data_IF_476256492906
#
_entry.id   IF_476256492906
#
_cell.length_a   1.000
_cell.length_b   1.000
_cell.length_c   1.000
_cell.angle_alpha   90.00
_cell.angle_beta   90.00
_cell.angle_gamma   90.00
#
_symmetry.space_group_name_H-M   'P 1'
#
loop_
_entity.id
_entity.type
_entity.pdbx_description
1 polymer ?
#
# COMPACT_ATOMS: atom_id res chain seq x y z
N UNK A 1 -7.23 -22.31 -48.52
CA UNK A 1 -7.64 -22.53 -46.85
C UNK A 1 -7.68 -23.32 -46.33
N UNK A 2 -8.22 -22.50 -44.83
CA UNK A 2 -7.36 -22.18 -43.32
C UNK A 2 -6.30 -22.75 -42.77
N UNK A 3 -5.63 -21.88 -42.65
CA UNK A 3 -4.12 -21.82 -41.75
C UNK A 3 -4.95 -21.49 -40.49
N UNK A 4 -5.65 -22.32 -39.47
CA UNK A 4 -5.76 -21.83 -38.27
C UNK A 4 -5.09 -22.42 -37.08
N UNK A 5 -4.25 -21.15 -36.77
CA UNK A 5 -3.49 -21.58 -35.83
C UNK A 5 -3.98 -21.89 -34.24
N UNK A 6 -4.04 -22.30 -33.64
CA UNK A 6 -4.84 -22.80 -32.44
C UNK A 6 -3.24 -21.77 -31.60
N UNK A 7 -4.11 -20.84 -30.91
CA UNK A 7 -3.10 -20.27 -29.51
C UNK A 7 -3.81 -21.28 -28.88
N UNK A 8 -2.77 -22.28 -28.19
CA UNK A 8 -1.95 -22.50 -26.98
C UNK A 8 -2.71 -21.55 -25.62
N UNK A 9 -4.04 -21.36 -25.66
CA UNK A 9 -4.16 -20.98 -24.61
C UNK A 9 -3.60 -21.70 -23.30
N UNK A 10 -2.79 -21.15 -22.32
CA UNK A 10 -2.04 -21.44 -21.08
C UNK A 10 -3.00 -21.68 -20.03
N UNK A 11 -3.83 -22.38 -19.73
CA UNK A 11 -4.97 -22.75 -18.84
C UNK A 11 -4.19 -22.59 -17.45
N UNK A 12 -3.90 -21.60 -17.14
CA UNK A 12 -3.57 -21.80 -15.71
C UNK A 12 -4.76 -21.72 -14.59
N UNK A 13 -4.35 -23.10 -14.09
CA UNK A 13 -5.43 -22.90 -13.04
C UNK A 13 -5.71 -21.81 -12.02
N UNK A 14 -7.03 -21.17 -11.99
CA UNK A 14 -7.31 -19.97 -11.12
C UNK A 14 -6.34 -20.33 -10.08
N UNK A 15 -5.91 -18.91 -9.31
CA UNK A 15 -5.23 -19.29 -7.68
C UNK A 15 -6.48 -18.83 -7.02
N UNK A 16 -6.82 -19.52 -6.16
CA UNK A 16 -7.53 -19.32 -4.95
C UNK A 16 -7.37 -18.17 -4.14
N UNK A 17 -7.78 -17.21 -3.88
CA UNK A 17 -7.64 -16.23 -2.97
C UNK A 17 -9.20 -16.31 -2.44
N UNK A 18 -8.76 -15.86 -0.96
CA UNK A 18 -9.88 -15.66 0.15
C UNK A 18 -10.12 -14.16 0.42
N UNK A 19 -11.38 -14.00 -0.19
CA UNK A 19 -11.87 -12.25 -0.35
C UNK A 19 -12.61 -12.34 1.11
N UNK A 20 -12.34 -11.85 2.27
CA UNK A 20 -13.13 -11.27 3.32
C UNK A 20 -13.32 -9.22 3.25
N UNK A 21 -15.05 -9.52 2.99
CA UNK A 21 -15.64 -8.61 2.52
C UNK A 21 -15.53 -7.44 3.81
N UNK A 22 -15.12 -7.48 5.05
CA UNK A 22 -15.28 -6.89 6.03
C UNK A 22 -16.38 -6.55 6.49
N UNK A 23 -16.67 -4.92 6.52
CA UNK A 23 -17.74 -4.06 7.20
C UNK A 23 -18.19 -2.88 6.75
N UNK A 24 -19.09 -2.03 6.89
CA UNK A 24 -19.49 -0.66 6.50
C UNK A 24 -19.32 -0.52 4.85
N UNK A 25 -18.53 0.48 4.03
CA UNK A 25 -18.24 0.64 2.93
C UNK A 25 -17.43 -0.97 2.49
N UNK A 26 -17.04 -1.93 3.04
CA UNK A 26 -16.03 -2.71 2.41
C UNK A 26 -16.43 -3.69 1.53
N UNK A 27 -17.97 -4.30 1.21
CA UNK A 27 -18.52 -4.79 0.08
C UNK A 27 -18.55 -3.79 -0.82
N UNK A 28 -18.71 -2.79 -0.74
CA UNK A 28 -19.14 -2.12 -2.35
C UNK A 28 -17.69 -1.99 -2.57
N UNK A 29 -16.07 -1.54 -1.94
CA UNK A 29 -15.05 -1.64 -2.28
C UNK A 29 -14.10 -3.15 -2.97
N UNK A 30 -14.97 -4.09 -2.21
CA UNK A 30 -14.42 -4.96 -2.57
C UNK A 30 -15.09 -5.95 -3.94
N UNK A 31 -16.32 -5.37 -3.91
CA UNK A 31 -17.04 -5.90 -5.73
C UNK A 31 -16.49 -5.04 -6.45
N UNK A 32 -15.68 -3.63 -6.75
CA UNK A 32 -15.20 -2.74 -7.48
C UNK A 32 -13.78 -3.72 -7.45
N UNK A 33 -12.79 -3.96 -6.93
CA UNK A 33 -12.11 -4.98 -7.09
C UNK A 33 -12.44 -5.91 -7.73
N UNK A 34 -13.27 -6.68 -7.67
CA UNK A 34 -13.70 -7.68 -8.68
C UNK A 34 -14.04 -7.59 -9.36
N UNK A 35 -14.69 -6.20 -10.21
CA UNK A 35 -15.02 -5.64 -11.38
C UNK A 35 -13.48 -5.45 -12.12
N UNK A 36 -12.68 -5.00 -11.76
CA UNK A 36 -11.62 -4.51 -12.39
C UNK A 36 -10.67 -5.67 -12.62
N UNK A 37 -10.81 -6.69 -11.17
CA UNK A 37 -10.17 -7.95 -11.98
C UNK A 37 -10.58 -8.72 -13.06
N UNK A 38 -11.91 -8.70 -12.79
CA UNK A 38 -12.34 -9.67 -14.31
C UNK A 38 -12.49 -8.91 -15.94
N UNK A 39 -12.20 -7.30 -15.32
CA UNK A 39 -11.95 -6.86 -17.01
C UNK A 39 -10.71 -6.69 -17.46
N UNK A 40 -9.92 -6.50 -16.03
CA UNK A 40 -8.07 -7.06 -16.66
C UNK A 40 -7.93 -8.90 -16.82
N UNK A 41 -9.00 -9.37 -16.99
CA UNK A 41 -8.57 -10.75 -17.19
C UNK A 41 -8.04 -11.63 -15.74
N UNK A 42 -7.99 -11.18 -15.03
CA UNK A 42 -6.65 -11.76 -13.26
C UNK A 42 -7.40 -13.36 -13.38
N UNK A 43 -6.27 -14.49 -13.22
CA UNK A 43 -6.41 -15.24 -12.85
C UNK A 43 -6.02 -15.96 -11.71
N UNK A 44 -7.59 -15.25 -11.11
CA UNK A 44 -7.77 -15.05 -9.57
C UNK A 44 -9.51 -16.13 -9.58
N UNK A 45 -9.70 -17.16 -8.58
CA UNK A 45 -10.99 -17.24 -8.25
C UNK A 45 -11.26 -16.93 -6.88
N UNK A 46 -12.57 -15.83 -6.05
CA UNK A 46 -12.20 -15.88 -4.95
C UNK A 46 -13.01 -16.73 -4.25
N UNK A 47 -12.20 -17.07 -3.10
CA UNK A 47 -13.60 -17.94 -2.21
C UNK A 47 -13.62 -16.45 -1.12
N UNK A 48 -15.17 -16.37 -0.89
CA UNK A 48 -15.71 -15.44 -0.40
C UNK A 48 -16.25 -15.36 0.72
N UNK A 49 -15.81 -14.39 1.93
CA UNK A 49 -16.27 -14.88 3.69
C UNK A 49 -16.65 -13.11 3.60
N UNK A 50 -17.88 -13.19 4.39
CA UNK A 50 -18.20 -11.96 4.86
C UNK A 50 -18.55 -11.99 6.47
N UNK A 51 -17.98 -10.85 6.83
CA UNK A 51 -17.85 -10.42 8.51
C UNK A 51 -19.70 -10.74 8.85
N UNK A 52 -19.19 -11.68 10.24
CA UNK A 52 -21.03 -11.85 10.99
C UNK A 52 -21.13 -11.14 12.21
N UNK A 53 -21.81 -11.32 12.10
CA UNK A 53 -23.21 -10.44 13.20
C UNK A 53 -22.31 -10.12 14.68
N UNK A 54 -21.51 -11.54 14.63
CA UNK A 54 -21.34 -12.06 16.18
C UNK A 54 -20.02 -12.25 16.01
N UNK A 55 -19.48 -12.52 17.41
CA UNK A 55 -18.14 -12.92 17.63
C UNK A 55 -18.33 -14.46 16.99
N UNK A 56 -17.34 -15.27 16.85
CA UNK A 56 -17.61 -16.92 16.82
C UNK A 56 -16.22 -16.30 17.82
N UNK A 57 -16.78 -17.95 18.61
CA UNK A 57 -16.38 -18.21 19.63
C UNK A 57 -14.82 -18.62 20.00
N UNK A 58 -14.69 -19.72 18.38
CA UNK A 58 -13.60 -20.37 18.20
C UNK A 58 -12.55 -19.15 17.97
N UNK A 59 -12.64 -18.40 17.06
CA UNK A 59 -11.52 -17.29 16.81
C UNK A 59 -11.51 -16.39 17.66
N UNK A 60 -12.76 -16.13 18.42
CA UNK A 60 -13.03 -14.72 19.93
C UNK A 60 -13.08 -13.27 18.75
N UNK A 61 -13.67 -13.31 17.70
CA UNK A 61 -13.61 -12.06 16.48
C UNK A 61 -14.51 -12.47 15.87
N UNK A 62 -15.19 -11.20 14.91
CA UNK A 62 -15.66 -11.57 13.58
C UNK A 62 -15.25 -12.14 12.54
N UNK A 63 -14.09 -12.67 12.57
CA UNK A 63 -13.61 -13.27 11.52
C UNK A 63 -13.94 -15.00 11.93
N UNK A 64 -14.82 -15.43 11.32
CA UNK A 64 -15.53 -16.93 11.03
C UNK A 64 -13.99 -17.57 11.38
N UNK A 65 -14.17 -18.98 11.93
CA UNK A 65 -12.96 -20.07 11.74
C UNK A 65 -13.39 -20.51 10.29
N UNK A 66 -14.16 -20.66 9.69
CA UNK A 66 -14.36 -21.29 7.95
C UNK A 66 -13.69 -19.69 7.40
N UNK A 67 -13.56 -18.59 7.83
CA UNK A 67 -12.45 -17.39 7.23
C UNK A 67 -11.48 -17.94 7.49
N UNK A 68 -10.88 -18.10 8.58
CA UNK A 68 -9.41 -18.29 9.40
C UNK A 68 -8.75 -19.52 8.31
N UNK A 69 -9.51 -20.54 8.27
CA UNK A 69 -9.41 -22.10 7.48
C UNK A 69 -9.41 -21.83 6.04
N UNK A 70 -10.03 -20.55 5.57
CA UNK A 70 -10.13 -20.73 4.28
C UNK A 70 -8.59 -19.64 3.96
N UNK A 71 -7.95 -18.72 4.90
CA UNK A 71 -6.59 -17.87 4.52
C UNK A 71 -5.31 -18.96 4.91
N UNK A 72 -5.71 -20.08 5.93
CA UNK A 72 -4.83 -21.06 6.06
C UNK A 72 -3.96 -21.68 4.57
N UNK A 73 -5.72 -22.00 4.26
CA UNK A 73 -5.63 -23.12 3.28
C UNK A 73 -4.90 -22.33 1.72
N UNK A 74 -5.35 -21.23 1.33
CA UNK A 74 -4.75 -20.44 0.07
C UNK A 74 -3.80 -19.60 0.28
N UNK A 75 -3.43 -19.58 1.70
CA UNK A 75 -1.80 -18.54 1.82
C UNK A 75 -2.42 -16.68 1.42
N UNK A 76 -3.05 -16.78 0.92
CA UNK A 76 -3.70 -15.62 0.48
C UNK A 76 -5.02 -14.60 0.82
N UNK A 77 -5.04 -13.48 1.51
CA UNK A 77 -6.53 -13.17 1.66
C UNK A 77 -6.62 -11.53 1.29
N UNK A 78 -7.47 -10.97 0.64
CA UNK A 78 -8.04 -9.32 0.11
C UNK A 78 -8.84 -9.27 1.51
N UNK A 79 -8.97 -8.10 2.04
CA UNK A 79 -9.71 -7.77 3.25
C UNK A 79 -9.92 -6.73 3.22
N UNK A 80 -11.45 -6.40 3.42
CA UNK A 80 -12.19 -5.16 3.54
C UNK A 80 -12.25 -4.51 4.47
N UNK A 81 -12.23 -3.32 5.07
CA UNK A 81 -12.02 -2.50 6.61
C UNK A 81 -12.89 -3.38 7.40
N UNK A 82 -12.56 -3.42 8.66
CA UNK A 82 -13.71 -4.11 9.67
C UNK A 82 -13.85 -3.12 11.15
N UNK A 83 -15.27 -3.61 11.91
CA UNK A 83 -15.22 -2.74 13.07
C UNK A 83 -13.72 -3.43 13.97
N UNK A 84 -13.88 -2.92 14.88
CA UNK A 84 -13.13 -2.28 16.31
C UNK A 84 -14.20 -2.58 17.26
N UNK A 85 -14.92 -3.54 17.91
CA UNK A 85 -15.47 -3.29 18.67
C UNK A 85 -15.47 -2.68 20.15
N UNK A 86 -15.63 -1.50 20.44
CA UNK A 86 -15.50 -0.83 21.73
C UNK A 86 -15.50 -1.37 23.16
N UNK A 87 -14.57 -1.71 24.00
CA UNK A 87 -14.79 -1.92 25.55
C UNK A 87 -14.64 -3.42 24.99
N UNK A 88 -13.96 -4.21 24.39
CA UNK A 88 -14.15 -5.69 24.53
C UNK A 88 -12.67 -5.77 25.26
N UNK A 89 -12.38 -6.12 26.13
CA UNK A 89 -10.71 -6.95 26.58
C UNK A 89 -10.26 -7.98 25.90
N UNK A 90 -10.89 -8.47 25.05
CA UNK A 90 -9.93 -9.68 23.80
C UNK A 90 -9.24 -8.50 22.84
N UNK A 91 -8.01 -8.91 22.64
CA UNK A 91 -7.25 -8.29 21.58
C UNK A 91 -7.46 -7.86 20.28
N UNK A 92 -7.86 -6.84 19.39
CA UNK A 92 -8.52 -6.22 18.29
C UNK A 92 -8.45 -7.29 17.30
N UNK A 93 -9.25 -7.60 16.95
CA UNK A 93 -9.87 -8.58 15.93
C UNK A 93 -8.19 -8.78 15.20
N UNK A 94 -8.18 -7.76 14.91
CA UNK A 94 -6.40 -8.00 14.16
C UNK A 94 -5.44 -8.52 14.86
N UNK A 95 -4.97 -8.54 15.72
CA UNK A 95 -4.46 -9.07 16.40
C UNK A 95 -4.57 -10.15 16.55
N UNK A 96 -5.63 -11.06 16.74
CA UNK A 96 -6.37 -12.52 16.39
C UNK A 96 -5.79 -12.60 14.60
N UNK A 97 -5.68 -12.23 14.36
CA UNK A 97 -5.63 -12.83 13.35
C UNK A 97 -4.30 -12.77 12.90
N UNK A 98 -3.28 -11.61 13.44
CA UNK A 98 -2.02 -11.32 13.64
C UNK A 98 -1.69 -12.99 14.09
N UNK A 99 -1.92 -12.82 14.99
CA UNK A 99 -1.32 -14.31 15.83
C UNK A 99 -1.43 -15.57 15.27
N UNK A 100 -2.56 -15.65 14.64
CA UNK A 100 -3.41 -17.30 14.33
C UNK A 100 -2.74 -17.71 12.85
N UNK A 101 -2.16 -16.44 12.13
CA UNK A 101 -1.45 -16.33 10.61
C UNK A 101 -0.10 -16.24 10.99
N UNK A 102 0.34 -15.98 11.96
CA UNK A 102 1.62 -16.08 12.57
C UNK A 102 2.42 -14.65 11.36
N UNK A 103 1.71 -13.45 11.25
CA UNK A 103 1.60 -12.16 10.49
C UNK A 103 3.09 -11.03 11.43
N UNK A 104 3.76 -10.73 10.67
CA UNK A 104 5.05 -10.28 11.43
C UNK A 104 5.34 -8.50 10.97
N UNK A 105 4.96 -8.58 9.38
CA UNK A 105 5.62 -7.72 9.12
C UNK A 105 4.44 -6.67 7.91
N UNK A 106 3.90 -5.64 8.11
CA UNK A 106 3.43 -4.58 7.57
C UNK A 106 3.83 -4.14 6.54
N UNK A 107 3.51 -3.77 5.53
CA UNK A 107 4.03 -3.02 4.37
C UNK A 107 3.10 -2.10 4.04
N UNK A 108 3.44 -1.04 4.20
CA UNK A 108 2.50 0.35 3.52
C UNK A 108 3.62 1.27 2.51
N UNK A 109 2.51 1.55 1.56
CA UNK A 109 3.13 2.32 0.53
C UNK A 109 2.57 3.52 0.57
N UNK A 110 3.45 4.68 0.61
CA UNK A 110 2.89 6.01 0.41
C UNK A 110 4.00 7.23 -0.63
N UNK A 111 2.64 7.57 -1.72
CA UNK A 111 3.25 7.57 -3.02
C UNK A 111 2.43 9.20 -3.41
N UNK A 112 3.32 10.15 -3.80
CA UNK A 112 2.36 11.52 -4.66
C UNK A 112 2.05 10.14 -5.37
N UNK A 113 0.38 11.30 -5.39
CA UNK A 113 -0.13 11.11 -7.20
C UNK A 113 -0.38 12.56 -8.11
N UNK A 114 0.39 11.75 -8.99
CA UNK A 114 0.71 12.98 -10.18
C UNK A 114 -0.81 13.45 -10.13
N UNK A 115 -0.99 15.13 -10.13
CA UNK A 115 -2.35 16.01 -10.26
C UNK A 115 -2.72 16.39 -9.24
N UNK A 116 -2.57 15.33 -8.19
CA UNK A 116 -2.82 16.12 -6.76
C UNK A 116 -1.94 16.43 -5.88
N UNK A 117 -2.30 17.37 -5.58
CA UNK A 117 -1.13 18.15 -4.03
C UNK A 117 -1.04 17.57 -3.12
N UNK A 118 -0.33 16.15 -3.66
CA UNK A 118 -0.16 14.97 -2.28
C UNK A 118 0.87 15.52 -0.84
N UNK A 119 1.43 16.28 -1.44
CA UNK A 119 2.28 17.55 -0.33
C UNK A 119 3.28 18.87 -0.76
N UNK A 120 3.28 19.58 -0.35
CA UNK A 120 3.82 20.67 -0.12
C UNK A 120 5.21 20.60 -0.85
N UNK A 121 5.80 20.06 -1.01
CA UNK A 121 7.11 19.83 -1.47
C UNK A 121 7.83 19.03 -2.58
N UNK A 122 6.39 18.19 -3.24
CA UNK A 122 6.97 17.60 -5.02
C UNK A 122 6.68 15.97 -4.09
N UNK A 123 7.10 15.33 -5.45
CA UNK A 123 7.07 13.67 -5.42
C UNK A 123 7.70 12.67 -4.65
N UNK A 124 7.19 12.24 -3.55
CA UNK A 124 8.03 10.95 -2.88
C UNK A 124 7.00 9.77 -3.17
N UNK A 125 7.84 8.34 -3.01
CA UNK A 125 7.85 7.04 -2.67
C UNK A 125 8.20 6.68 -1.81
N UNK A 126 7.64 6.79 -0.42
CA UNK A 126 8.15 5.59 1.16
C UNK A 126 7.23 4.61 1.54
N UNK A 127 8.02 3.41 1.71
CA UNK A 127 7.74 2.85 2.45
C UNK A 127 7.91 2.53 3.82
N UNK A 128 6.62 2.19 4.18
CA UNK A 128 6.85 2.18 5.82
C UNK A 128 6.34 0.49 5.44
N UNK A 129 7.84 -0.42 6.77
CA UNK A 129 7.75 -1.82 6.73
C UNK A 129 7.75 -1.83 8.80
N UNK A 130 6.61 -1.80 9.05
CA UNK A 130 6.36 -2.28 10.57
C UNK A 130 6.01 -3.54 11.27
N UNK A 131 6.70 -3.61 12.35
CA UNK A 131 6.44 -4.65 13.05
C UNK A 131 4.92 -5.21 13.29
N UNK A 132 4.42 -6.36 12.89
CA UNK A 132 2.85 -6.96 13.82
C UNK A 132 3.26 -7.65 15.25
N UNK A 133 2.68 -7.58 16.40
CA UNK A 133 2.92 -8.08 17.32
C UNK A 133 2.30 -9.16 17.05
N UNK A 134 2.24 -10.24 17.44
CA UNK A 134 1.50 -11.59 18.25
C UNK A 134 1.48 -11.50 19.26
N UNK A 135 -0.34 -10.70 20.21
CA UNK A 135 -0.42 -10.67 21.49
C UNK A 135 -0.66 -12.15 22.69
N UNK A 136 0.62 -11.21 23.79
CA UNK A 136 0.35 -12.38 24.79
C UNK A 136 1.92 -13.39 24.93
N UNK A 137 2.58 -13.45 24.28
CA UNK A 137 3.61 -13.84 24.25
C UNK A 137 4.60 -13.11 25.17
N UNK A 138 4.92 -14.11 26.68
CA UNK A 138 6.12 -13.44 26.92
C UNK A 138 7.58 -13.28 26.05
N UNK A 139 7.54 -11.80 25.83
CA UNK A 139 8.68 -11.24 25.65
C UNK A 139 10.05 -11.75 26.45
N UNK A 140 11.12 -12.90 26.20
CA UNK A 140 12.01 -12.73 26.77
C UNK A 140 13.18 -12.12 25.71
N UNK A 141 14.34 -11.80 25.85
CA UNK A 141 15.50 -10.72 25.24
C UNK A 141 15.30 -11.70 24.40
N UNK A 142 15.91 -13.35 23.85
CA UNK A 142 15.82 -13.65 22.26
C UNK A 142 14.87 -13.58 21.64
N UNK A 143 13.40 -13.68 22.02
CA UNK A 143 12.50 -13.57 21.10
C UNK A 143 12.38 -12.32 20.61
N UNK A 144 12.44 -11.10 21.26
CA UNK A 144 12.78 -9.78 21.00
C UNK A 144 13.92 -9.88 19.69
N UNK A 145 14.93 -10.55 19.85
CA UNK A 145 16.15 -10.02 18.92
C UNK A 145 15.91 -10.83 17.60
N UNK A 146 15.34 -12.23 17.84
CA UNK A 146 14.86 -12.84 16.97
C UNK A 146 13.64 -12.39 15.73
N UNK A 147 12.94 -12.02 16.41
CA UNK A 147 11.62 -10.82 15.82
C UNK A 147 11.87 -9.55 15.16
N UNK A 148 13.04 -9.27 15.98
CA UNK A 148 13.22 -7.78 15.48
C UNK A 148 14.47 -8.14 14.31
N UNK A 149 15.21 -9.35 13.79
CA UNK A 149 15.94 -9.52 12.92
C UNK A 149 15.00 -10.51 12.08
N UNK A 150 14.02 -10.98 11.86
CA UNK A 150 13.16 -11.16 10.71
C UNK A 150 12.70 -10.06 10.03
N UNK A 151 11.99 -9.24 10.81
CA UNK A 151 11.47 -7.96 10.55
C UNK A 151 12.73 -6.67 9.88
N UNK A 152 13.92 -7.09 10.06
CA UNK A 152 15.17 -6.02 9.28
C UNK A 152 15.32 -6.90 8.22
N UNK A 153 15.53 -8.27 8.21
CA UNK A 153 15.94 -9.04 7.23
C UNK A 153 14.48 -8.93 5.88
N UNK A 154 13.46 -9.23 6.47
CA UNK A 154 12.25 -8.71 5.20
C UNK A 154 12.42 -7.38 4.99
N UNK A 155 12.90 -6.51 5.38
CA UNK A 155 12.95 -4.97 5.11
C UNK A 155 13.44 -4.91 4.18
N UNK A 156 15.19 -5.47 4.33
CA UNK A 156 16.23 -5.18 3.58
C UNK A 156 16.30 -6.23 2.60
N UNK A 157 15.42 -7.53 2.45
CA UNK A 157 15.28 -7.80 1.25
C UNK A 157 14.03 -7.43 0.65
N UNK A 158 13.25 -6.97 1.00
CA UNK A 158 12.51 -6.18 0.52
C UNK A 158 12.88 -4.69 -0.67
N UNK A 159 13.84 -4.49 0.24
CA UNK A 159 14.69 -3.00 -0.52
C UNK A 159 15.09 -3.35 -1.54
N UNK A 160 16.24 -4.83 -1.57
CA UNK A 160 16.60 -5.49 -3.08
C UNK A 160 15.48 -5.92 -3.63
N UNK A 161 14.64 -6.34 -3.69
CA UNK A 161 13.72 -6.86 -4.56
C UNK A 161 13.35 -5.91 -5.42
N UNK A 162 12.99 -4.74 -4.16
CA UNK A 162 11.96 -3.56 -5.10
C UNK A 162 13.25 -2.24 -5.86
N UNK A 163 14.44 -2.34 -5.99
CA UNK A 163 15.40 -1.90 -6.27
C UNK A 163 15.56 -0.06 -5.41
N UNK A 164 15.26 -0.31 -3.83
CA UNK A 164 15.41 0.80 -3.04
C UNK A 164 16.61 0.48 -2.37
N UNK A 165 17.65 1.52 -2.73
CA UNK A 165 18.61 2.03 -1.88
C UNK A 165 19.29 3.06 -0.87
N UNK A 166 17.35 2.95 -0.03
CA UNK A 166 18.32 3.18 1.48
C UNK A 166 16.92 2.31 2.46
N UNK A 167 17.22 2.16 3.75
CA UNK A 167 16.80 1.19 4.75
C UNK A 167 17.06 2.40 5.85
N UNK A 168 16.15 3.32 6.32
CA UNK A 168 16.19 3.98 8.15
C UNK A 168 15.82 3.05 8.69
N UNK A 169 15.91 2.78 10.01
CA UNK A 169 15.43 2.57 11.10
C UNK A 169 15.53 3.45 11.88
N UNK A 170 13.59 3.08 12.61
CA UNK A 170 13.25 4.45 13.01
C UNK A 170 13.27 3.90 14.54
N UNK A 171 13.75 4.41 15.70
CA UNK A 171 13.66 4.20 17.00
C UNK A 171 13.11 5.43 17.52
N UNK A 172 12.35 5.45 19.06
CA UNK A 172 11.78 6.55 19.84
C UNK A 172 13.14 7.45 20.67
N UNK A 173 14.27 6.33 20.79
CA UNK A 173 15.17 6.93 21.81
C UNK A 173 15.30 8.42 22.34
N UNK A 174 15.00 8.97 23.01
CA UNK A 174 15.32 9.82 24.23
C UNK A 174 15.46 8.96 25.59
N UNK A 175 16.48 8.49 25.90
CA UNK A 175 16.37 7.47 27.43
C UNK A 175 15.81 6.23 27.18
N UNK A 176 17.27 5.15 27.43
CA UNK A 176 17.58 3.81 27.98
C UNK A 176 16.08 2.78 28.05
N UNK A 177 15.41 2.59 27.34
CA UNK A 177 14.28 1.61 26.82
C UNK A 177 15.60 0.33 25.96
N UNK A 178 15.96 -1.26 26.90
CA UNK A 178 16.59 -1.68 26.34
C UNK A 178 15.54 -2.83 25.00
N UNK A 179 14.53 -1.99 24.59
CA UNK A 179 13.92 -3.00 23.33
C UNK A 179 14.28 -1.86 22.22
N UNK A 180 14.25 -0.45 22.23
CA UNK A 180 14.30 0.09 20.95
C UNK A 180 16.38 0.11 20.83
N UNK A 181 17.10 -0.30 21.32
CA UNK A 181 18.30 -0.73 21.42
C UNK A 181 18.49 -2.21 20.63
N UNK A 182 17.87 -2.92 20.98
CA UNK A 182 17.94 -4.40 20.62
C UNK A 182 17.27 -4.16 19.19
N UNK A 183 16.72 -3.52 18.91
CA UNK A 183 16.06 -3.34 17.83
C UNK A 183 16.70 -2.69 16.65
N UNK A 184 17.62 -1.71 16.69
CA UNK A 184 18.81 -1.05 16.35
C UNK A 184 19.78 -1.99 15.88
N UNK A 185 20.02 -2.75 17.31
CA UNK A 185 21.54 -3.72 17.34
C UNK A 185 20.81 -4.62 15.94
N UNK A 186 19.93 -5.70 15.89
CA UNK A 186 19.12 -6.53 15.08
C UNK A 186 19.43 -5.70 13.70
N UNK A 187 18.99 -4.50 13.13
CA UNK A 187 18.92 -4.09 12.31
C UNK A 187 20.20 -3.86 11.41
N UNK A 188 21.12 -3.26 12.35
CA UNK A 188 22.89 -2.88 12.27
C UNK A 188 23.23 -4.59 11.71
N UNK A 189 22.94 -5.62 12.42
CA UNK A 189 23.91 -6.71 12.03
C UNK A 189 23.13 -7.22 10.81
N UNK A 190 21.92 -6.91 10.16
CA UNK A 190 21.12 -7.13 8.65
C UNK A 190 21.51 -6.52 8.27
N UNK A 191 22.36 -5.35 8.16
CA UNK A 191 22.58 -4.05 7.47
C UNK A 191 24.23 -4.71 6.94
N UNK A 192 25.18 -5.22 7.24
CA UNK A 192 25.80 -5.98 7.38
C UNK A 192 26.19 -6.80 6.64
N UNK A 193 25.04 -7.37 5.77
CA UNK A 193 24.73 -8.16 4.94
C UNK A 193 24.21 -7.91 3.95
N UNK A 194 23.78 -6.11 3.71
CA UNK A 194 23.62 -5.68 2.30
C UNK A 194 24.49 -4.29 2.16
N UNK A 195 25.49 -4.79 1.98
CA UNK A 195 26.44 -3.62 2.22
C UNK A 195 26.15 -2.68 0.51
N UNK A 196 25.46 -3.21 -0.25
CA UNK A 196 24.71 -1.90 -0.87
C UNK A 196 23.66 -1.17 -0.94
N UNK A 197 22.91 -1.31 0.14
CA UNK A 197 21.58 -0.41 0.72
C UNK A 197 22.83 0.41 2.40
N UNK A 198 21.98 1.80 1.73
CA UNK A 198 22.15 2.95 2.51
C UNK A 198 21.45 2.62 4.04
N UNK A 199 21.76 2.24 5.28
CA UNK A 199 21.39 2.33 6.13
C UNK A 199 22.07 3.76 7.14
N UNK A 200 20.24 3.98 7.78
CA UNK A 200 20.56 4.80 9.04
C UNK A 200 19.58 4.41 9.75
N UNK A 201 20.03 5.20 10.64
CA UNK A 201 19.28 5.46 12.10
C UNK A 201 18.20 6.50 12.63
N UNK A 202 17.49 6.65 12.75
CA UNK A 202 16.46 7.89 13.00
C UNK A 202 16.00 7.73 14.31
N UNK A 203 15.88 8.74 14.99
CA UNK A 203 14.96 9.11 16.24
C UNK A 203 13.57 9.75 15.75
N UNK A 204 12.61 9.03 16.17
CA UNK A 204 11.29 9.15 15.49
C UNK A 204 11.26 10.74 15.24
N UNK A 205 11.66 11.58 16.17
CA UNK A 205 11.09 13.36 16.00
C UNK A 205 12.17 13.57 14.85
N UNK A 206 13.24 12.92 14.16
CA UNK A 206 13.57 13.72 13.29
C UNK A 206 13.45 13.20 11.97
N UNK A 207 13.24 11.40 12.47
CA UNK A 207 11.92 10.92 10.85
C UNK A 207 11.08 12.08 10.15
N UNK A 208 9.63 12.66 11.65
CA UNK A 208 9.07 13.25 11.11
C UNK A 208 9.70 14.70 10.67
N UNK A 209 10.40 15.07 11.30
CA UNK A 209 11.14 16.12 10.30
C UNK A 209 11.51 16.07 8.96
N UNK A 210 12.19 14.99 8.64
CA UNK A 210 12.90 14.61 7.29
C UNK A 210 11.14 14.51 6.34
N UNK A 211 10.45 13.62 6.72
CA UNK A 211 9.22 13.45 6.46
C UNK A 211 8.52 14.66 5.86
N UNK A 212 8.24 15.27 7.14
CA UNK A 212 7.52 17.15 6.34
C UNK A 212 8.10 18.07 5.61
N UNK A 213 9.68 17.79 5.58
CA UNK A 213 10.26 19.08 4.90
C UNK A 213 10.76 18.20 3.78
N UNK A 214 11.24 17.12 3.17
CA UNK A 214 11.53 16.33 2.00
C UNK A 214 11.28 14.92 2.15
N UNK A 215 10.07 14.35 1.90
CA UNK A 215 9.79 13.18 1.93
C UNK A 215 10.78 12.29 1.36
N UNK A 216 11.13 13.17 -0.40
CA UNK A 216 12.10 12.41 -1.08
C UNK A 216 12.95 12.16 -0.68
N UNK A 217 13.71 12.62 0.52
CA UNK A 217 14.89 11.78 1.59
C UNK A 217 14.37 10.72 1.95
N UNK A 218 13.36 10.04 2.21
CA UNK A 218 13.54 9.23 2.69
C UNK A 218 12.82 7.57 1.89
N UNK A 219 12.90 6.71 1.64
CA UNK A 219 13.05 5.70 1.02
C UNK A 219 11.94 4.49 1.71
N UNK A 220 12.63 3.29 2.48
CA UNK A 220 12.50 2.33 3.34
C UNK A 220 12.03 2.60 4.58
N UNK A 221 11.39 3.00 5.21
CA UNK A 221 11.36 2.92 6.86
C UNK A 221 10.91 1.91 7.63
N UNK A 222 11.81 1.27 8.44
CA UNK A 222 11.54 -0.06 9.20
C UNK A 222 11.09 0.73 11.00
N UNK A 223 10.09 0.18 11.43
CA UNK A 223 9.22 0.73 12.75
C UNK A 223 9.19 -0.62 13.67
N UNK A 224 8.90 -0.83 14.72
CA UNK A 224 8.80 -1.76 16.13
C UNK A 224 6.92 -1.39 15.97
N UNK A 225 6.33 -2.13 16.63
CA UNK A 225 5.10 -2.09 16.86
C UNK A 225 4.13 -1.01 17.47
N UNK A 226 5.14 0.00 18.09
CA UNK A 226 4.84 1.08 18.61
C UNK A 226 4.63 2.30 18.40
N UNK A 227 4.96 2.20 16.72
CA UNK A 227 4.49 3.63 16.12
C UNK A 227 3.89 3.85 14.79
N UNK A 228 2.34 3.38 15.14
CA UNK A 228 1.41 3.06 14.23
C UNK A 228 1.10 4.74 13.92
N UNK A 229 1.24 5.85 14.38
CA UNK A 229 0.83 7.17 14.08
C UNK A 229 1.45 7.63 12.97
N UNK A 230 3.11 7.21 13.08
CA UNK A 230 4.47 7.97 12.64
C UNK A 230 4.47 8.47 11.31
N UNK A 231 3.92 7.84 10.33
CA UNK A 231 3.52 8.23 8.79
C UNK A 231 2.18 8.62 8.40
N UNK A 232 1.10 8.27 8.96
CA UNK A 232 0.00 8.94 8.72
C UNK A 232 -0.30 10.46 9.53
N UNK A 233 0.31 10.90 10.26
CA UNK A 233 0.73 12.43 10.62
C UNK A 233 1.20 13.40 9.68
N UNK A 234 2.01 13.10 8.31
CA UNK A 234 3.00 13.73 7.65
C UNK A 234 2.56 13.22 6.15
N UNK A 235 1.64 13.09 5.50
CA UNK A 235 1.18 12.82 4.30
C UNK A 235 -0.12 13.43 3.89
N UNK A 236 -0.02 14.25 2.68
CA UNK A 236 -1.56 14.61 2.82
C UNK A 236 -2.74 13.67 2.04
N UNK A 237 -2.47 12.56 1.96
CA UNK A 237 -2.29 11.38 1.23
C UNK A 237 -3.91 10.91 2.10
N UNK A 238 -4.89 10.84 2.13
CA UNK A 238 -6.23 10.56 2.49
C UNK A 238 -5.63 8.95 2.70
N UNK A 239 -6.23 8.57 3.60
CA UNK A 239 -5.72 7.17 4.15
C UNK A 239 -6.95 6.18 3.05
N UNK A 240 -7.81 6.56 1.70
CA UNK A 240 -8.74 6.08 0.87
C UNK A 240 -7.28 5.74 -0.42
N UNK A 241 -5.72 5.73 0.01
CA UNK A 241 -5.05 5.57 -0.93
C UNK A 241 -3.88 4.97 -0.98
N UNK A 242 -3.81 4.67 0.55
CA UNK A 242 -2.76 3.79 1.11
C UNK A 242 -2.98 2.55 1.08
N UNK A 243 -2.15 1.36 0.19
CA UNK A 243 -2.41 0.02 0.33
C UNK A 243 -1.51 -0.16 1.89
N UNK A 244 -1.91 -1.70 1.73
CA UNK A 244 -1.42 -2.41 2.72
C UNK A 244 -1.41 -4.03 2.42
N UNK A 245 0.11 -4.73 2.92
CA UNK A 245 0.00 -5.96 2.73
C UNK A 245 0.73 -6.40 3.83
N UNK A 246 0.11 -7.21 4.52
CA UNK A 246 1.11 -7.87 5.91
C UNK A 246 1.68 -9.38 5.69
N UNK A 247 2.65 -9.64 5.81
CA UNK A 247 3.25 -11.02 5.90
C UNK A 247 3.40 -11.77 7.06
N UNK A 248 2.70 -13.09 6.64
CA UNK A 248 3.09 -13.98 7.53
C UNK A 248 4.49 -14.81 7.52
N UNK A 249 4.09 -15.93 8.33
CA UNK A 249 5.05 -17.08 8.33
C UNK A 249 4.66 -18.09 6.59
N UNK A 250 5.41 -18.63 6.34
CA UNK A 250 5.48 -19.62 5.34
C UNK A 250 4.73 -18.92 3.91
N UNK A 251 5.23 -17.66 3.89
CA UNK A 251 4.70 -16.79 2.56
C UNK A 251 3.22 -16.53 2.99
N UNK A 252 2.63 -16.63 4.12
CA UNK A 252 0.47 -15.78 3.70
C UNK A 252 0.72 -14.31 3.76
N UNK A 253 0.07 -14.08 3.36
CA UNK A 253 -0.34 -12.57 3.03
C UNK A 253 -1.54 -12.21 2.81
N UNK A 254 -1.97 -11.24 3.64
CA UNK A 254 -2.88 -10.54 4.25
C UNK A 254 -3.11 -8.66 3.50
N UNK A 255 -3.99 -8.83 2.32
CA UNK A 255 -3.99 -7.46 1.64
C UNK A 255 -4.84 -6.55 2.26
N UNK A 256 -4.78 -5.50 3.19
CA UNK A 256 -6.10 -4.70 3.23
C UNK A 256 -5.83 -3.20 3.28
N UNK A 257 -6.96 -2.48 3.68
CA UNK A 257 -6.92 -1.05 3.67
C UNK A 257 -7.32 -0.80 5.04
N UNK A 258 -6.45 0.28 5.44
CA UNK A 258 -6.31 0.99 6.75
C UNK A 258 -7.31 1.84 7.33
N UNK A 259 -7.79 1.82 6.49
CA UNK A 259 -9.22 3.11 7.18
C UNK A 259 -10.22 2.22 7.67
N UNK A 260 -11.25 2.66 8.32
CA UNK A 260 -12.33 2.23 9.06
C UNK A 260 -13.00 1.73 7.94
N UNK A 261 -14.09 1.08 8.79
CA UNK A 261 -15.33 0.72 7.48
C UNK A 261 -16.44 1.77 6.96
N UNK A 262 -16.69 2.71 7.53
CA UNK A 262 -17.40 4.25 7.57
C UNK A 262 -18.65 3.96 7.43
N UNK A 263 -19.56 2.98 8.30
CA UNK A 263 -20.73 2.52 8.58
C UNK A 263 -21.83 3.47 7.58
N UNK A 264 -21.91 4.55 7.54
CA UNK A 264 -22.82 5.22 7.07
C UNK A 264 -23.12 5.51 5.35
N UNK A 265 -21.83 5.51 4.65
CA UNK A 265 -21.36 5.31 3.66
C UNK A 265 -21.69 3.89 3.20
N UNK A 266 -21.97 2.61 4.14
CA UNK A 266 -22.30 1.89 3.36
C UNK A 266 -23.59 1.56 2.61
N UNK A 267 -23.74 0.91 1.19
CA UNK A 267 -24.72 0.99 0.37
C UNK A 267 -24.85 2.11 -0.65
N UNK A 268 -24.04 3.61 -0.12
CA UNK A 268 -24.68 4.97 -0.71
C UNK A 268 -23.50 5.24 -1.85
N UNK A 269 -23.04 4.05 -2.31
CA UNK A 269 -21.78 4.06 -3.66
C UNK A 269 -21.29 5.79 -3.94
N UNK A 270 -20.56 5.88 -2.14
CA UNK A 270 -19.80 6.79 -2.51
C UNK A 270 -18.29 6.37 -1.96
N UNK A 271 -18.11 5.21 -1.61
CA UNK A 271 -16.88 5.03 -0.95
C UNK A 271 -15.58 5.05 -2.48
N UNK A 272 -14.39 5.39 -1.68
CA UNK A 272 -13.21 5.74 -2.99
C UNK A 272 -12.69 4.08 -2.74
N UNK A 273 -12.86 3.34 -3.74
CA UNK A 273 -12.29 1.45 -3.87
C UNK A 273 -10.83 1.90 -4.04
N UNK A 274 -9.98 2.68 -4.20
CA UNK A 274 -8.65 2.76 -4.62
C UNK A 274 -7.52 2.19 -3.47
N UNK A 275 -7.76 2.33 -2.41
CA UNK A 275 -6.79 1.65 -1.29
C UNK A 275 -6.91 0.05 -1.48
N UNK A 276 -8.22 -0.32 -1.44
CA UNK A 276 -7.83 -1.61 -1.62
C UNK A 276 -7.53 -2.61 -2.87
N UNK A 277 -8.11 -1.58 -4.01
CA UNK A 277 -8.10 -2.07 -5.45
C UNK A 277 -6.23 -2.09 -5.32
N UNK A 278 -5.52 -1.06 -4.65
CA UNK A 278 -3.62 -0.97 -4.85
C UNK A 278 -3.04 -1.97 -4.16
N UNK A 279 -3.56 -2.17 -2.56
CA UNK A 279 -3.47 -3.21 -1.91
C UNK A 279 -3.80 -4.57 -2.82
N UNK A 280 -4.85 -5.08 -3.49
CA UNK A 280 -4.99 -5.75 -4.51
C UNK A 280 -3.73 -5.78 -5.33
N UNK A 281 -3.29 -4.70 -5.99
CA UNK A 281 -1.94 -5.14 -6.56
C UNK A 281 -1.09 -5.40 -6.04
N UNK A 282 -0.80 -5.12 -4.81
CA UNK A 282 0.57 -5.50 -3.73
C UNK A 282 0.35 -6.95 -3.72
N UNK A 283 -0.83 -7.31 -3.47
CA UNK A 283 -0.85 -9.07 -3.25
C UNK A 283 -0.89 -9.66 -4.84
N UNK A 284 -0.93 -8.75 -5.91
CA UNK A 284 -1.05 -9.61 -7.48
C UNK A 284 0.92 -9.55 -7.24
N UNK A 285 1.83 -8.93 -7.03
CA UNK A 285 2.98 -9.42 -7.24
C UNK A 285 3.50 -9.91 -5.98
N UNK A 286 2.91 -10.31 -4.83
CA UNK A 286 3.14 -11.44 -4.18
C UNK A 286 3.05 -12.69 -4.97
N UNK A 287 1.81 -12.72 -5.49
CA UNK A 287 1.73 -13.68 -6.22
C UNK A 287 2.26 -14.15 -7.54
N UNK A 288 3.61 -13.40 -7.80
CA UNK A 288 4.35 -13.18 -9.02
C UNK A 288 3.37 -13.08 -10.65
N UNK A 289 2.04 -12.46 -10.09
CA UNK A 289 1.23 -12.19 -11.07
C UNK A 289 1.58 -10.27 -11.44
N UNK A 290 2.60 -10.02 -11.67
CA UNK A 290 3.34 -8.80 -12.13
C UNK A 290 3.15 -8.44 -12.95
N UNK A 291 2.73 -8.67 -14.29
CA UNK A 291 1.94 -8.26 -15.53
C UNK A 291 0.64 -7.65 -15.28
N UNK A 292 -0.03 -8.58 -14.34
CA UNK A 292 -1.54 -7.89 -14.18
C UNK A 292 -1.23 -6.76 -13.11
N UNK A 293 -0.52 -7.28 -12.17
CA UNK A 293 -0.10 -5.78 -11.46
C UNK A 293 -0.22 -4.44 -12.24
N UNK A 294 0.46 -4.56 -12.83
CA UNK A 294 1.39 -3.59 -13.88
C UNK A 294 0.22 -3.18 -14.34
N UNK A 295 -0.75 -3.72 -15.49
CA UNK A 295 -2.10 -3.35 -16.14
C UNK A 295 -3.07 -2.50 -15.29
N UNK A 296 -2.86 -3.02 -13.68
CA UNK A 296 -3.99 -2.88 -13.55
C UNK A 296 -3.92 -1.37 -12.49
N UNK A 297 -2.40 -1.38 -12.04
CA UNK A 297 -2.02 -0.42 -11.68
C UNK A 297 -1.91 0.68 -12.77
N UNK A 298 -1.23 0.74 -13.83
CA UNK A 298 -1.16 1.56 -14.71
C UNK A 298 -3.32 2.39 -15.18
N UNK A 299 -4.06 1.51 -15.17
CA UNK A 299 -5.02 1.87 -15.32
C UNK A 299 -5.38 2.64 -14.16
N UNK A 300 -5.58 2.22 -13.06
CA UNK A 300 -5.90 2.93 -12.11
C UNK A 300 -5.41 4.68 -11.75
N UNK A 301 -3.92 4.54 -12.59
CA UNK A 301 -3.35 5.70 -12.31
C UNK A 301 -3.43 6.43 -13.04
N UNK A 302 -4.05 6.04 -14.61
CA UNK A 302 -4.47 6.65 -15.62
C UNK A 302 -5.60 7.34 -15.01
N UNK A 303 -6.58 6.82 -14.68
CA UNK A 303 -8.18 7.32 -13.87
C UNK A 303 -7.93 8.05 -13.25
N UNK A 304 -6.48 8.26 -12.46
CA UNK A 304 -6.96 9.22 -11.27
C UNK A 304 -5.96 10.81 -11.82
N UNK A 305 -5.29 10.41 -12.58
CA UNK A 305 -4.03 11.25 -13.68
C UNK A 305 -4.93 12.21 -14.32
N UNK A 306 -6.48 11.59 -14.48
CA UNK A 306 -7.06 12.65 -16.04
C UNK A 306 -8.00 13.15 -15.15
N UNK A 307 -8.01 13.60 -13.87
CA UNK A 307 -8.55 14.06 -13.24
C UNK A 307 -10.42 14.35 -12.99
N UNK A 308 -10.86 13.75 -13.75
CA UNK A 308 -12.54 13.80 -13.85
C UNK A 308 -13.04 12.84 -13.18
N UNK A 309 -12.41 11.51 -12.57
CA UNK A 309 -12.86 10.72 -11.95
C UNK A 309 -12.21 10.88 -10.32
N UNK A 310 -13.46 11.60 -9.42
CA UNK A 310 -12.56 11.76 -8.30
C UNK A 310 -14.03 11.59 -7.00
N UNK A 311 -13.66 11.01 -6.31
CA UNK A 311 -14.91 10.85 -5.06
C UNK A 311 -14.91 12.13 -4.39
N UNK A 312 -15.41 11.98 -3.27
CA UNK A 312 -15.61 13.14 -2.26
C UNK A 312 -14.86 13.68 -1.85
N UNK A 313 -14.13 12.50 -1.11
CA UNK A 313 -12.86 12.49 -0.09
C UNK A 313 -11.39 13.20 -1.26
N UNK A 314 -11.57 13.03 -2.41
CA UNK A 314 -10.45 13.40 -3.36
C UNK A 314 -11.00 14.89 -4.05
N UNK A 315 -12.44 15.26 -3.24
CA UNK A 315 -12.75 16.77 -3.06
C UNK A 315 -13.52 16.94 -5.27
N UNK A 316 -13.74 15.38 -5.54
CA UNK A 316 -14.39 15.38 -6.43
C UNK A 316 -16.16 14.71 -6.28
N UNK A 317 -16.70 14.56 -7.12
CA UNK A 317 -18.26 14.18 -6.89
C UNK A 317 -18.58 12.63 -8.13
N UNK A 318 -17.69 11.89 -7.59
CA UNK A 318 -18.13 10.62 -8.76
C UNK A 318 -18.07 9.89 -7.58
N UNK A 319 -18.91 8.76 -8.25
CA UNK A 319 -19.39 7.67 -7.15
C UNK A 319 -17.92 6.50 -7.10
N UNK A 320 -18.32 5.43 -6.41
CA UNK A 320 -17.71 3.98 -6.41
C UNK A 320 -17.85 3.80 -7.90
N UNK A 321 -19.03 3.40 -8.70
CA UNK A 321 -19.40 3.00 -9.56
C UNK A 321 -18.53 3.52 -10.64
N UNK A 322 -18.67 5.16 -10.65
CA UNK A 322 -18.05 5.83 -11.69
C UNK A 322 -16.74 5.52 -11.99
N UNK A 323 -15.74 5.37 -10.66
CA UNK A 323 -14.78 5.48 -11.14
C UNK A 323 -14.20 4.02 -10.98
N UNK A 324 -14.63 2.78 -10.43
CA UNK A 324 -14.94 1.44 -10.88
C UNK A 324 -14.64 1.24 -12.88
N UNK A 325 -15.88 1.83 -13.43
CA UNK A 325 -16.12 1.55 -14.71
C UNK A 325 -15.09 2.37 -15.71
N UNK A 326 -14.97 3.95 -15.16
CA UNK A 326 -13.46 4.59 -16.00
C UNK A 326 -12.34 3.73 -15.73
N UNK A 327 -11.49 3.13 -14.86
CA UNK A 327 -10.69 1.86 -14.52
C UNK A 327 -10.87 0.72 -16.02
N UNK A 328 -11.89 0.08 -15.15
CA UNK A 328 -12.65 -1.23 -16.72
C UNK A 328 -12.37 -0.88 -17.90
N UNK A 329 -13.10 0.27 -18.04
CA UNK A 329 -13.07 0.78 -20.25
C UNK A 329 -11.23 1.43 -20.04
N UNK A 330 -10.49 0.99 -19.19
CA UNK A 330 -8.97 1.44 -19.81
C UNK A 330 -8.58 -0.15 -20.36
N UNK A 331 -9.23 -1.12 -20.36
CA UNK A 331 -8.87 -2.25 -20.66
C UNK A 331 -9.43 -2.60 -21.92
N UNK A 332 -10.59 -1.75 -21.90
CA UNK A 332 -11.10 -1.88 -23.20
C UNK A 332 -10.95 -1.27 -24.58
N UNK A 333 -10.57 -0.37 -24.27
CA UNK A 333 -9.66 0.69 -25.48
C UNK A 333 -8.61 0.28 -25.69
N UNK A 334 -7.70 -0.26 -24.98
CA UNK A 334 -6.54 -0.91 -25.39
C UNK A 334 -6.49 -2.28 -26.75
N UNK A 335 -8.01 -2.78 -26.24
CA UNK A 335 -8.30 -3.57 -27.43
C UNK A 335 -8.18 -3.06 -29.24
N UNK A 336 -8.04 -2.01 -29.28
CA UNK A 336 -8.37 -1.56 -30.14
C UNK A 336 -7.74 -0.53 -31.01
N UNK A 337 -6.28 -0.38 -30.93
CA UNK A 337 -5.38 0.57 -31.65
C UNK A 337 -3.83 -0.06 -30.99
N UNK A 338 -3.56 -0.80 -31.63
CA UNK A 338 -1.78 -1.20 -32.23
C UNK A 338 -1.52 -0.41 -33.07
N UNK A 339 -1.46 1.24 -32.48
CA UNK A 339 -0.64 2.02 -33.70
C UNK A 339 0.97 2.61 -33.08
N UNK A 340 1.87 2.01 -33.22
CA UNK A 340 3.09 2.39 -33.14
C UNK A 340 3.77 3.40 -31.63
N UNK A 341 4.54 2.78 -31.06
CA UNK A 341 5.29 2.95 -29.59
C UNK A 341 6.68 3.64 -29.86
N UNK A 342 6.16 4.94 -30.91
CA UNK A 342 7.12 6.42 -31.27
C UNK A 342 6.34 7.60 -30.70
N UNK A 343 5.48 7.27 -30.17
CA UNK A 343 4.75 9.12 -29.57
C UNK A 343 5.72 9.14 -28.32
N UNK A 344 5.65 8.28 -27.15
CA UNK A 344 6.09 8.36 -26.12
C UNK A 344 7.25 9.24 -25.52
N UNK A 345 8.35 8.79 -26.89
CA UNK A 345 9.74 9.23 -26.60
C UNK A 345 9.83 10.97 -26.96
N UNK A 346 8.93 11.34 -27.93
CA UNK A 346 9.13 12.38 -27.91
C UNK A 346 8.57 13.38 -27.10
N UNK A 347 6.98 12.88 -26.01
CA UNK A 347 6.90 13.76 -25.60
C UNK A 347 7.74 14.13 -24.28
N UNK A 348 8.46 12.90 -23.83
CA UNK A 348 9.78 13.40 -22.95
C UNK A 348 10.45 14.36 -23.34
N UNK A 349 10.91 14.38 -24.89
CA UNK A 349 12.01 15.15 -24.99
C UNK A 349 11.66 16.59 -25.15
N UNK A 350 10.69 16.96 -25.62
CA UNK A 350 10.06 17.89 -25.52
C UNK A 350 9.76 19.00 -24.61
N UNK A 351 8.95 17.94 -23.41
CA UNK A 351 8.56 18.85 -22.02
C UNK A 351 9.88 18.67 -21.37
N UNK A 352 11.07 18.25 -21.37
CA UNK A 352 12.48 18.67 -20.90
C UNK A 352 12.79 20.22 -21.43
N UNK A 353 12.72 20.11 -22.76
CA UNK A 353 13.02 21.24 -23.33
C UNK A 353 12.37 22.62 -22.72
N UNK A 354 10.99 22.13 -22.96
CA UNK A 354 10.38 23.17 -22.23
C UNK A 354 10.52 23.67 -20.84
N UNK A 355 10.72 22.83 -20.21
CA UNK A 355 11.33 23.23 -18.50
C UNK A 355 12.29 23.79 -18.77
N UNK A 356 13.29 23.54 -19.61
CA UNK A 356 14.31 24.05 -19.42
C UNK A 356 14.56 25.80 -19.98
N UNK A 357 13.75 26.04 -21.14
CA UNK A 357 13.57 27.27 -21.52
C UNK A 357 12.99 27.99 -20.47
N UNK A 358 11.86 27.35 -20.17
CA UNK A 358 11.17 28.53 -19.30
C UNK A 358 12.09 28.53 -17.97
N UNK A 359 13.05 27.92 -17.29
CA UNK A 359 14.06 27.77 -15.96
C UNK A 359 15.09 29.39 -16.69
N UNK A 360 15.17 29.14 -18.12
CA UNK A 360 16.31 29.78 -18.53
C UNK A 360 15.90 31.57 -18.65
N UNK A 361 14.09 31.50 -18.90
CA UNK A 361 13.58 32.75 -19.13
C UNK A 361 13.36 33.43 -17.15
N UNK A 362 13.28 32.55 -16.29
CA UNK A 362 12.82 32.91 -15.22
C UNK A 362 14.22 33.84 -14.71
N UNK A 363 15.24 33.18 -15.05
CA UNK A 363 17.06 33.00 -14.29
C UNK A 363 17.30 34.45 -15.05
N UNK A 364 16.48 35.09 -16.17
CA UNK A 364 16.95 36.65 -16.84
C UNK A 364 16.23 37.43 -16.38
N UNK A 365 16.03 37.40 -15.61
CA UNK A 365 14.40 38.90 -15.12
C UNK A 365 15.52 39.51 -13.92
N UNK A 366 16.15 41.17 -14.16
CA UNK A 366 17.14 41.22 -13.12
C UNK A 366 15.87 41.81 -11.78
N UNK A 367 14.48 41.64 -11.67
CA UNK A 367 13.94 42.38 -10.51
C UNK A 367 12.63 41.06 -10.31
N UNK A 368 12.98 39.54 -9.95
CA UNK A 368 11.90 38.92 -9.89
C UNK A 368 12.52 38.06 -8.09
N UNK A 369 13.48 38.59 -7.45
CA UNK A 369 13.69 38.22 -6.30
C UNK A 369 13.17 39.06 -4.97
N UNK A 370 12.31 40.53 -5.00
CA UNK A 370 11.78 40.75 -3.82
C UNK A 370 10.46 40.26 -4.01
N UNK A 371 9.55 39.75 -4.43
CA UNK A 371 8.28 39.52 -4.51
C UNK A 371 8.07 37.89 -4.06
N UNK A 372 9.34 37.24 -3.97
CA UNK A 372 9.54 35.83 -3.58
C UNK A 372 9.19 35.83 -1.95
N UNK A 373 9.49 36.52 -1.60
CA UNK A 373 10.08 37.02 -0.03
C UNK A 373 8.23 37.57 1.01
N UNK A 374 7.70 37.84 0.23
CA UNK A 374 6.58 38.56 1.24
C UNK A 374 5.35 37.40 0.95
N UNK A 375 5.60 36.09 0.30
CA UNK A 375 4.49 35.50 0.26
C UNK A 375 4.32 34.15 1.27
N UNK A 376 5.81 34.31 2.35
CA UNK A 376 6.16 33.13 3.05
C UNK A 376 5.92 33.36 4.43
N UNK A 377 5.36 34.26 4.32
CA UNK A 377 5.25 34.72 6.32
C UNK A 377 3.68 35.32 6.52
N UNK A 378 2.74 34.56 5.93
CA UNK A 378 1.80 34.55 6.38
C UNK A 378 1.05 33.21 6.38
#
# INVERSE_FOLDING_TARGET
>A
MACRSMRRVLQHNPIQVTLFHGHGIGPEIAQSVKQVFRAAEVPIEWEEHFAGDKVDPRTKSFVTWECLESIRRNGVCLKGPMYIPAGQRYGSLETNLQKELGLYANVETYNSLYNYKTHKHGDFNVVKIKEVSQAGEVLDNDFITQKNKRLAEYAFRYAKEHCRDKVSAVSHIIFENNKDVKFLESCREVAEMYPEIEYEELVRLECHKKLYRNPGDMDVLVLPICYDNLALSLTSDPLSLTPSLTIGKGGVALAEVLHDPVPFMAGENLANPTALLLSAIMMLRHLKLNDKADQIRNAVMKTITEGKYRTADLGGTSTTTDITEAICNQFEAGSGQISTINGFRNTIQNNVNLYLLERQRLLSHPHALPLYLSAMLM
#
